data_IF_790155954087
#
_entry.id   IF_790155954087
#
_cell.length_a   1.000
_cell.length_b   1.000
_cell.length_c   1.000
_cell.angle_alpha   90.00
_cell.angle_beta   90.00
_cell.angle_gamma   90.00
#
_symmetry.space_group_name_H-M   'P 1'
#
loop_
_entity.id
_entity.type
_entity.pdbx_description
1 polymer ?
#
# COMPACT_ATOMS: atom_id res chain seq x y z
N UNK A 1 5.57 2.37 12.93
CA UNK A 1 5.46 1.09 11.96
C UNK A 1 6.52 0.67 11.64
N UNK A 2 6.26 -0.73 11.65
CA UNK A 2 7.64 -1.36 11.47
C UNK A 2 7.34 -2.27 10.09
N UNK A 3 7.59 -2.62 8.72
CA UNK A 3 6.88 -3.48 7.93
C UNK A 3 8.71 -4.17 7.46
N UNK A 4 8.35 -5.37 8.02
CA UNK A 4 9.66 -5.97 8.04
C UNK A 4 10.01 -7.01 6.99
N UNK A 5 8.87 -7.19 5.83
CA UNK A 5 9.47 -7.93 4.52
C UNK A 5 8.61 -7.04 3.84
N UNK A 6 9.13 -6.29 2.65
CA UNK A 6 7.84 -5.65 1.58
C UNK A 6 7.69 -6.76 0.69
N UNK A 7 8.01 -7.52 0.12
CA UNK A 7 7.16 -8.93 -1.15
C UNK A 7 7.85 -9.88 -0.54
N UNK A 8 7.66 -10.90 0.20
CA UNK A 8 8.05 -12.34 0.16
C UNK A 8 7.49 -13.14 -0.94
N UNK A 9 8.75 -13.87 -1.36
CA UNK A 9 8.62 -14.68 -2.62
C UNK A 9 8.12 -16.36 -2.29
N UNK A 10 8.08 -16.43 -1.27
CA UNK A 10 8.20 -17.50 -0.06
C UNK A 10 6.70 -18.13 -0.02
N UNK A 11 6.58 -19.53 0.98
CA UNK A 11 5.77 -20.01 1.00
C UNK A 11 5.22 -19.36 2.70
N UNK A 12 3.97 -19.34 3.27
CA UNK A 12 3.71 -18.70 4.17
C UNK A 12 4.67 -19.41 5.62
N UNK A 13 4.95 -20.32 5.73
CA UNK A 13 5.69 -21.15 7.23
C UNK A 13 7.24 -20.65 7.55
N UNK A 14 7.72 -20.22 5.84
CA UNK A 14 9.07 -19.69 5.80
C UNK A 14 8.69 -17.98 6.33
N UNK A 15 7.94 -17.11 5.97
CA UNK A 15 7.63 -16.01 6.28
C UNK A 15 7.14 -15.94 7.68
N UNK A 16 6.20 -16.81 8.41
CA UNK A 16 5.80 -16.72 9.60
C UNK A 16 7.19 -17.14 10.62
N UNK A 17 7.76 -17.95 10.48
CA UNK A 17 8.89 -18.50 11.22
C UNK A 17 10.07 -17.24 11.26
N UNK A 18 10.27 -16.44 9.17
CA UNK A 18 11.32 -15.24 9.84
C UNK A 18 10.71 -14.04 10.67
N UNK A 19 8.95 -13.81 10.38
CA UNK A 19 8.52 -12.54 11.26
C UNK A 19 8.50 -13.38 12.49
N UNK A 20 8.22 -14.09 13.19
CA UNK A 20 8.23 -14.14 14.64
C UNK A 20 9.35 -14.20 15.35
N UNK A 21 10.86 -14.50 14.78
CA UNK A 21 12.03 -14.06 15.67
C UNK A 21 12.29 -12.52 15.03
N UNK A 22 12.38 -11.50 14.29
CA UNK A 22 12.20 -10.41 14.06
C UNK A 22 11.12 -9.43 15.36
N UNK A 23 10.07 -10.15 14.82
CA UNK A 23 8.92 -9.42 16.22
C UNK A 23 9.69 -9.43 17.26
N UNK A 24 10.14 -10.47 17.79
CA UNK A 24 10.58 -10.85 19.29
C UNK A 24 11.84 -9.78 19.89
N UNK A 25 12.56 -9.49 18.39
CA UNK A 25 13.81 -8.68 18.70
C UNK A 25 13.02 -7.09 18.61
N UNK A 26 12.30 -6.74 18.06
CA UNK A 26 11.60 -5.95 18.04
C UNK A 26 10.77 -5.17 19.18
N UNK A 27 10.08 -6.53 19.91
CA UNK A 27 9.39 -6.17 20.76
C UNK A 27 10.20 -6.39 22.27
N UNK A 28 11.41 -6.57 21.86
CA UNK A 28 12.58 -5.96 23.28
C UNK A 28 12.50 -4.69 23.62
N UNK A 29 12.69 -3.73 22.13
CA UNK A 29 12.94 -2.73 22.27
C UNK A 29 11.46 -1.62 21.88
N UNK A 30 10.76 -2.02 21.84
CA UNK A 30 9.67 -1.43 20.59
C UNK A 30 8.07 -2.14 21.22
N UNK A 31 7.68 -2.04 22.31
CA UNK A 31 6.84 -3.04 23.18
C UNK A 31 5.74 -3.08 21.95
N UNK A 32 4.92 -1.84 21.46
CA UNK A 32 3.48 -1.33 21.51
C UNK A 32 3.65 -1.26 19.52
N UNK A 33 4.37 -0.93 19.25
CA UNK A 33 4.40 -0.50 17.90
C UNK A 33 3.53 -1.82 16.70
N UNK A 34 3.20 -0.92 15.82
CA UNK A 34 2.24 -2.04 14.67
C UNK A 34 3.70 -2.69 13.80
N UNK A 35 3.24 -3.59 13.53
CA UNK A 35 4.32 -4.71 12.60
C UNK A 35 3.87 -5.10 11.50
N UNK A 36 3.80 -4.78 10.43
CA UNK A 36 3.10 -5.01 9.35
C UNK A 36 4.14 -6.23 8.41
N UNK A 37 3.51 -7.81 8.39
CA UNK A 37 4.23 -8.64 8.14
C UNK A 37 4.13 -9.03 6.63
N UNK A 38 5.60 -9.10 5.55
CA UNK A 38 4.71 -9.63 4.10
C UNK A 38 3.96 -10.87 4.23
N UNK A 39 3.09 -11.03 3.12
CA UNK A 39 2.24 -12.22 2.47
C UNK A 39 3.54 -12.79 1.20
N UNK A 40 3.13 -13.99 1.15
CA UNK A 40 3.85 -14.88 -0.17
C UNK A 40 2.89 -14.61 -1.20
N UNK A 41 3.92 -14.64 -2.29
CA UNK A 41 4.18 -14.07 -3.91
C UNK A 41 3.74 -12.96 -3.49
N UNK A 42 5.28 -11.89 -3.73
CA UNK A 42 4.67 -10.53 -3.58
C UNK A 42 3.78 -9.79 -2.64
N UNK A 43 3.75 -10.30 -2.27
CA UNK A 43 2.37 -9.98 -0.56
C UNK A 43 0.97 -10.12 -1.04
N UNK A 44 0.55 -11.35 -1.81
CA UNK A 44 -0.27 -10.97 -2.58
C UNK A 44 -1.41 -12.34 -1.94
N UNK A 45 -1.19 -12.96 -0.91
CA UNK A 45 -1.50 -14.51 -0.38
C UNK A 45 -2.05 -14.01 0.64
N UNK A 46 -2.71 -13.39 1.57
CA UNK A 46 -3.27 -12.46 2.57
C UNK A 46 -4.33 -13.68 2.89
N UNK A 47 -5.03 -14.02 1.93
CA UNK A 47 -5.90 -15.37 2.48
C UNK A 47 -5.19 -16.52 3.06
N UNK A 48 -4.15 -16.77 2.62
CA UNK A 48 -3.48 -17.98 2.80
C UNK A 48 -2.78 -17.47 4.49
N UNK A 49 -2.10 -16.80 4.83
CA UNK A 49 -1.68 -15.97 5.96
C UNK A 49 -2.90 -15.87 7.20
N UNK A 50 -4.00 -16.33 6.54
CA UNK A 50 -5.35 -16.16 7.60
C UNK A 50 -5.70 -17.34 8.22
N UNK A 51 -5.43 -18.19 7.46
CA UNK A 51 -5.30 -19.62 8.25
C UNK A 51 -4.34 -20.18 9.32
N UNK A 52 -3.03 -19.68 9.18
CA UNK A 52 -2.07 -19.72 10.13
C UNK A 52 -1.66 -18.52 10.58
N UNK A 53 -2.60 -17.24 11.46
CA UNK A 53 -1.97 -15.84 11.75
C UNK A 53 -1.03 -16.20 12.64
N UNK A 54 0.37 -15.30 12.88
CA UNK A 54 0.88 -15.14 13.83
C UNK A 54 0.35 -14.33 15.38
N UNK A 55 0.65 -15.54 16.19
CA UNK A 55 -0.04 -15.33 17.63
C UNK A 55 0.23 -14.07 18.08
N UNK A 56 0.98 -12.67 18.10
CA UNK A 56 1.15 -11.89 18.88
C UNK A 56 0.41 -10.53 18.12
N UNK A 57 0.47 -9.51 19.06
CA UNK A 57 -0.72 -8.22 19.58
C UNK A 57 0.57 -7.94 18.78
N UNK A 58 -0.70 -6.50 17.57
CA UNK A 58 0.10 -5.33 17.09
C UNK A 58 0.91 -5.53 15.52
N UNK A 59 -0.18 -7.04 15.03
CA UNK A 59 0.57 -7.47 13.91
C UNK A 59 -0.50 -7.23 12.55
N UNK A 60 -0.09 -6.51 11.56
CA UNK A 60 -0.79 -6.36 10.42
C UNK A 60 -0.51 -7.09 9.52
N UNK A 61 -0.80 -7.37 8.22
CA UNK A 61 -0.50 -8.30 7.16
C UNK A 61 -0.11 -7.47 5.80
N UNK A 62 0.47 -7.27 5.28
CA UNK A 62 0.72 -7.09 3.74
C UNK A 62 0.02 -7.34 2.57
N UNK A 63 -0.94 -6.69 1.88
CA UNK A 63 -1.45 -6.60 0.39
C UNK A 63 -1.03 -5.71 -0.38
N UNK A 64 0.10 -6.58 -1.33
CA UNK A 64 0.09 -6.02 -2.55
C UNK A 64 -1.02 -5.71 -3.70
N UNK A 65 -1.05 -4.99 -4.85
CA UNK A 65 -1.62 -4.73 -5.57
C UNK A 65 -1.49 -3.84 -6.90
N UNK A 66 -1.32 -3.91 -7.93
CA UNK A 66 -1.51 -3.59 -8.95
C UNK A 66 -2.28 -3.30 -9.84
N UNK A 67 -3.80 -2.13 -9.99
CA UNK A 67 -4.90 -1.76 -10.42
C UNK A 67 -5.41 -2.52 -11.57
N UNK A 68 -3.85 -2.39 -12.99
CA UNK A 68 -4.09 -2.74 -14.33
C UNK A 68 -4.16 -4.43 -13.83
N UNK A 69 -3.17 -5.26 -13.75
CA UNK A 69 -2.99 -6.44 -13.72
C UNK A 69 -4.03 -7.38 -12.31
N UNK A 70 -4.05 -6.45 -11.12
CA UNK A 70 -4.59 -7.55 -10.01
C UNK A 70 -6.14 -6.52 -9.87
N UNK A 71 -7.19 -8.27 -10.33
CA UNK A 71 -8.79 -7.29 -10.41
C UNK A 71 -9.45 -8.34 -9.15
N UNK A 72 -10.63 -9.03 -9.51
CA UNK A 72 -11.45 -9.65 -8.97
C UNK A 72 -11.23 -10.56 -7.59
N UNK A 73 -10.05 -11.70 -8.87
CA UNK A 73 -9.93 -12.75 -8.04
C UNK A 73 -8.99 -12.30 -6.68
N UNK A 74 -8.06 -11.23 -6.98
CA UNK A 74 -7.53 -11.00 -5.93
C UNK A 74 -8.25 -10.07 -4.43
N UNK A 75 -8.96 -9.34 -5.19
CA UNK A 75 -10.34 -8.55 -3.79
C UNK A 75 -10.69 -9.44 -3.31
N UNK A 76 -11.43 -10.81 -4.33
CA UNK A 76 -11.88 -11.80 -3.20
C UNK A 76 -10.84 -12.84 -2.39
N UNK A 77 -9.82 -13.28 -2.93
CA UNK A 77 -8.42 -13.38 -1.61
C UNK A 77 -8.87 -12.37 -0.15
N UNK A 78 -8.64 -11.09 -0.72
CA UNK A 78 -8.66 -10.30 0.69
C UNK A 78 -9.62 -10.38 1.39
N UNK A 79 -11.02 -10.40 0.46
CA UNK A 79 -12.30 -10.68 1.18
C UNK A 79 -12.42 -11.89 1.90
N UNK A 80 -11.44 -12.55 1.47
CA UNK A 80 -11.34 -14.14 2.43
C UNK A 80 -10.86 -13.84 3.68
N UNK A 81 -9.34 -13.14 3.87
CA UNK A 81 -8.53 -13.03 5.18
C UNK A 81 -9.24 -12.06 5.78
N UNK A 82 -10.19 -10.74 5.58
CA UNK A 82 -10.84 -10.52 6.47
C UNK A 82 -11.87 -11.24 6.89
N UNK A 83 -12.65 -11.44 6.26
CA UNK A 83 -13.43 -12.17 6.98
C UNK A 83 -13.08 -13.43 8.15
N UNK A 84 -12.07 -13.99 8.23
CA UNK A 84 -11.32 -14.49 8.75
C UNK A 84 -10.46 -14.08 10.03
N UNK A 85 -11.12 -12.40 10.28
CA UNK A 85 -10.40 -11.65 10.91
C UNK A 85 -8.84 -11.32 11.11
N UNK A 86 -8.36 -11.50 10.25
CA UNK A 86 -7.13 -10.85 9.55
C UNK A 86 -7.10 -9.44 9.02
N UNK A 87 -6.18 -8.84 10.06
CA UNK A 87 -5.99 -7.15 9.81
C UNK A 87 -4.98 -6.73 8.64
N UNK A 88 -5.49 -6.25 7.83
CA UNK A 88 -4.38 -6.08 6.61
C UNK A 88 -4.49 -5.05 6.44
N UNK A 89 -3.07 -4.88 5.47
CA UNK A 89 -2.51 -3.42 5.81
C UNK A 89 -2.02 -3.33 4.21
N UNK A 90 -2.45 -2.33 2.96
CA UNK A 90 -1.87 -2.10 1.71
C UNK A 90 -0.64 -1.37 1.69
N UNK A 91 0.27 -1.78 2.16
CA UNK A 91 1.07 -0.71 1.88
C UNK A 91 1.91 -0.49 0.89
N UNK A 92 1.59 -1.06 -0.07
CA UNK A 92 1.64 -0.64 -1.67
C UNK A 92 0.63 -0.96 -2.70
N UNK A 93 0.37 -0.03 -3.40
CA UNK A 93 -0.43 -0.14 -4.31
C UNK A 93 -0.02 0.56 -5.73
N UNK A 94 -0.26 0.10 -7.40
CA UNK A 94 -0.27 1.28 -8.07
C UNK A 94 -1.20 1.19 -8.50
N UNK A 95 -1.90 2.60 -9.62
CA UNK A 95 -2.65 2.54 -10.83
C UNK A 95 -2.88 2.10 -12.05
N UNK A 96 -1.76 1.49 -12.09
CA UNK A 96 -1.23 0.46 -13.49
C UNK A 96 -1.03 -0.59 -13.75
N UNK A 97 0.27 -0.96 -14.38
CA UNK A 97 0.20 -2.57 -14.43
C UNK A 97 1.38 -2.89 -13.26
N UNK A 98 1.50 -4.19 -13.12
CA UNK A 98 2.57 -4.66 -12.21
C UNK A 98 4.02 -4.55 -12.45
N UNK A 99 4.29 -4.06 -13.58
CA UNK A 99 5.73 -3.46 -13.78
C UNK A 99 5.55 -2.23 -13.72
N UNK A 100 4.47 -1.16 -12.92
CA UNK A 100 5.00 -0.25 -12.84
C UNK A 100 4.66 0.84 -13.85
N UNK A 101 4.41 0.28 -15.10
CA UNK A 101 4.08 0.43 -16.36
C UNK A 101 2.35 0.65 -16.64
N UNK A 102 2.31 1.55 -18.52
CA UNK A 102 1.23 1.50 -19.32
C UNK A 102 0.03 2.06 -18.85
N UNK A 103 -0.64 2.03 -18.58
CA UNK A 103 -2.08 3.34 -18.54
C UNK A 103 -2.88 3.01 -17.14
N UNK A 104 -3.26 3.89 -16.34
CA UNK A 104 -3.69 3.87 -15.60
C UNK A 104 -5.09 3.23 -15.48
N UNK A 105 -5.47 2.56 -14.65
CA UNK A 105 -6.65 1.63 -14.69
C UNK A 105 -8.05 2.12 -13.57
N UNK A 106 -8.60 3.38 -13.92
CA UNK A 106 -9.17 4.01 -12.91
C UNK A 106 -10.47 3.28 -12.53
N UNK A 107 -11.02 2.30 -13.17
CA UNK A 107 -12.22 1.60 -13.00
C UNK A 107 -12.03 0.50 -12.19
N UNK A 108 -10.91 -0.02 -12.07
CA UNK A 108 -10.06 -1.29 -10.93
C UNK A 108 -9.07 -0.50 -9.62
N UNK A 109 -8.50 0.84 -9.78
CA UNK A 109 -8.49 1.61 -8.70
C UNK A 109 -9.83 1.85 -7.95
N UNK A 110 -10.45 2.28 -8.48
CA UNK A 110 -12.04 2.59 -7.67
C UNK A 110 -12.39 1.43 -7.07
N UNK A 111 -12.41 0.20 -7.66
CA UNK A 111 -12.92 -1.00 -7.06
C UNK A 111 -12.01 -1.72 -6.09
N UNK A 112 -10.86 -1.34 -5.94
CA UNK A 112 -9.69 -1.59 -4.56
C UNK A 112 -9.52 -0.78 -3.61
N UNK A 113 -10.31 0.55 -3.92
CA UNK A 113 -9.95 1.68 -2.63
C UNK A 113 -11.58 1.38 -2.26
N UNK A 114 -12.43 1.13 -2.96
CA UNK A 114 -14.18 1.17 -2.25
C UNK A 114 -14.22 -0.24 -1.40
N UNK A 115 -13.10 -0.80 -1.74
CA UNK A 115 -12.81 -2.61 -0.83
C UNK A 115 -12.28 -2.03 0.85
N UNK A 116 -11.59 -1.47 0.46
CA UNK A 116 -10.68 -0.68 1.63
C UNK A 116 -10.93 0.12 2.66
N UNK A 117 -11.67 1.46 1.72
CA UNK A 117 -12.75 2.35 2.74
C UNK A 117 -13.62 1.17 3.33
N UNK A 118 -14.44 0.37 2.48
CA UNK A 118 -15.70 -0.13 3.45
C UNK A 118 -14.90 -1.64 4.83
N UNK A 119 -13.86 -1.86 4.18
CA UNK A 119 -13.71 -2.88 5.20
C UNK A 119 -12.09 -1.51 6.24
N UNK A 120 -12.16 -0.81 5.96
CA UNK A 120 -11.27 -0.05 7.01
C UNK A 120 -9.75 0.14 6.97
N UNK A 121 -9.63 -0.85 5.73
CA UNK A 121 -7.99 -1.08 5.46
C UNK A 121 -7.16 0.34 5.23
N UNK A 122 -6.05 0.44 5.47
CA UNK A 122 -4.98 1.50 5.29
C UNK A 122 -4.25 1.35 3.85
N UNK A 123 -4.17 1.97 2.73
CA UNK A 123 -3.63 1.87 1.92
C UNK A 123 -2.44 3.21 1.29
N UNK A 124 -1.16 2.65 0.73
CA UNK A 124 0.00 3.58 0.76
C UNK A 124 0.40 3.70 -1.41
N UNK A 125 0.14 4.44 -1.79
CA UNK A 125 0.78 4.28 -3.21
C UNK A 125 2.15 4.48 -3.46
N UNK A 126 2.32 3.59 -4.69
CA UNK A 126 3.38 3.49 -4.91
C UNK A 126 3.42 4.65 -6.65
N UNK A 127 4.07 5.24 -6.92
CA UNK A 127 5.20 5.93 -5.71
C UNK A 127 5.93 7.48 -5.74
N UNK A 128 6.49 8.20 -4.79
CA UNK A 128 6.45 9.32 -4.92
C UNK A 128 8.01 9.25 -5.33
N UNK A 129 8.01 9.75 -7.21
CA UNK A 129 9.21 10.15 -7.80
C UNK A 129 8.86 10.60 -9.28
N UNK A 130 9.77 11.17 -10.05
CA UNK A 130 9.44 11.86 -11.37
C UNK A 130 9.70 11.00 -12.36
N UNK A 131 8.95 10.79 -13.32
CA UNK A 131 8.50 9.94 -14.48
C UNK A 131 9.48 9.96 -15.74
N UNK A 132 10.80 10.82 -15.17
CA UNK A 132 12.01 10.06 -16.05
C UNK A 132 13.04 9.09 -15.00
N UNK A 133 12.00 8.32 -14.25
CA UNK A 133 12.74 7.28 -13.98
C UNK A 133 11.90 5.97 -14.57
N UNK A 134 12.53 4.85 -14.23
CA UNK A 134 11.75 3.28 -14.95
C UNK A 134 11.28 2.67 -13.46
N UNK A 135 9.68 1.86 -13.63
CA UNK A 135 8.81 2.25 -14.57
C UNK A 135 8.24 4.15 -14.66
N UNK A 136 7.86 4.86 -15.71
CA UNK A 136 7.43 6.01 -15.53
C UNK A 136 5.31 6.03 -15.18
N UNK A 137 4.73 4.96 -15.33
CA UNK A 137 3.48 4.85 -15.14
C UNK A 137 3.12 5.24 -13.83
N UNK A 138 3.49 4.08 -12.83
CA UNK A 138 3.55 4.40 -11.47
C UNK A 138 3.97 5.67 -10.78
N UNK A 139 4.54 6.77 -11.60
CA UNK A 139 4.95 7.83 -10.99
C UNK A 139 4.37 8.78 -10.94
N UNK A 140 4.19 9.57 -9.39
CA UNK A 140 3.36 10.49 -9.23
C UNK A 140 3.80 11.78 -10.23
N UNK A 141 4.89 12.20 -10.30
CA UNK A 141 5.45 13.12 -11.08
C UNK A 141 5.93 13.44 -12.54
N UNK A 142 5.90 14.36 -12.90
CA UNK A 142 6.49 13.94 -14.53
C UNK A 142 7.91 14.58 -14.40
N UNK A 143 8.44 13.91 -15.59
CA UNK A 143 9.68 14.57 -15.59
C UNK A 143 10.40 16.20 -15.30
N UNK A 144 11.05 15.87 -14.57
CA UNK A 144 11.62 17.54 -13.87
C UNK A 144 11.15 18.05 -12.81
N UNK A 145 10.07 17.43 -11.99
CA UNK A 145 9.09 18.18 -10.90
C UNK A 145 10.63 17.87 -9.86
N UNK A 146 10.56 19.23 -8.97
CA UNK A 146 11.06 19.31 -8.17
C UNK A 146 10.74 19.42 -6.41
N UNK A 147 11.44 19.00 -5.78
CA UNK A 147 10.26 19.87 -4.14
C UNK A 147 9.98 21.13 -4.19
N UNK A 148 10.75 22.20 -4.72
CA UNK A 148 9.90 23.34 -5.14
C UNK A 148 8.48 23.37 -5.95
N UNK A 149 8.26 22.70 -7.31
CA UNK A 149 7.38 22.14 -7.85
C UNK A 149 6.43 21.40 -7.53
N UNK A 150 6.94 20.62 -6.45
CA UNK A 150 5.51 19.49 -6.52
C UNK A 150 4.11 20.19 -5.94
N UNK A 151 4.09 21.07 -5.67
CA UNK A 151 2.78 21.09 -5.68
C UNK A 151 1.93 21.55 -6.29
N UNK A 152 2.14 22.43 -7.97
CA UNK A 152 1.60 21.99 -8.83
C UNK A 152 1.47 21.12 -9.54
N UNK A 153 -0.55 20.96 -9.50
CA UNK A 153 -0.58 19.70 -10.42
C UNK A 153 -0.71 19.77 -11.89
N UNK A 154 0.32 20.93 -12.23
CA UNK A 154 0.21 20.63 -13.39
C UNK A 154 1.75 19.63 -14.14
N UNK A 155 2.24 19.38 -12.93
CA UNK A 155 3.54 18.65 -12.30
C UNK A 155 3.55 17.09 -12.60
N UNK A 156 1.87 16.60 -12.12
CA UNK A 156 1.72 15.14 -11.60
C UNK A 156 1.30 14.62 -12.83
N UNK A 157 1.76 13.03 -12.81
CA UNK A 157 1.06 12.46 -13.94
C UNK A 157 -0.89 11.86 -13.82
N UNK A 158 -0.86 10.70 -14.78
CA UNK A 158 -1.91 10.78 -14.54
C UNK A 158 -2.67 9.60 -13.78
N UNK A 159 -1.52 8.98 -12.93
CA UNK A 159 -1.40 7.81 -11.60
C UNK A 159 -1.46 9.59 -10.72
N UNK A 160 -0.40 10.30 -10.74
CA UNK A 160 -0.66 11.24 -9.36
C UNK A 160 -1.71 12.04 -9.60
N UNK A 161 -1.89 12.51 -10.12
CA UNK A 161 -3.59 13.41 -10.33
C UNK A 161 -4.91 12.37 -9.83
N UNK A 162 -4.76 10.84 -10.01
CA UNK A 162 -6.03 10.53 -9.43
C UNK A 162 -5.45 9.46 -8.26
N UNK A 163 -4.46 9.54 -8.11
CA UNK A 163 -3.97 9.54 -6.58
C UNK A 163 -4.74 10.98 -5.26
N UNK A 164 -4.23 12.16 -5.77
CA UNK A 164 -4.58 13.28 -5.59
C UNK A 164 -5.88 13.23 -5.11
N UNK A 165 -6.78 12.75 -5.89
CA UNK A 165 -8.25 13.34 -6.23
C UNK A 165 -8.80 12.58 -4.65
N UNK A 166 -8.25 11.22 -5.34
CA UNK A 166 -8.55 9.99 -3.95
C UNK A 166 -8.48 10.60 -2.56
N UNK A 167 -7.48 10.66 -2.70
CA UNK A 167 -6.92 11.60 -0.62
C UNK A 167 -7.34 12.80 -0.65
N UNK A 168 -7.24 14.08 -1.64
CA UNK A 168 -7.35 15.44 -1.01
C UNK A 168 -8.53 15.96 -1.21
N UNK A 169 -9.89 15.28 -2.66
CA UNK A 169 -10.50 15.72 -2.71
C UNK A 169 -11.51 16.20 -1.58
N UNK A 170 -11.31 15.16 -0.76
CA UNK A 170 -12.80 15.59 0.48
C UNK A 170 -11.82 16.35 1.90
N UNK A 171 -10.74 16.96 1.70
CA UNK A 171 -10.13 17.62 2.31
C UNK A 171 -10.18 19.09 2.35
N UNK A 172 -10.98 20.01 2.62
CA UNK A 172 -11.41 21.48 3.06
C UNK A 172 -9.63 21.86 3.34
N UNK A 173 -8.36 21.98 2.74
CA UNK A 173 -7.09 22.70 4.32
C UNK A 173 -7.56 24.00 4.05
N UNK A 174 -8.22 24.59 5.40
CA UNK A 174 -7.82 25.46 5.59
C UNK A 174 -6.60 25.88 5.96
N UNK A 175 -6.55 26.69 5.20
CA UNK A 175 -4.37 27.30 5.30
C UNK A 175 -4.51 28.21 6.96
N UNK A 176 -4.93 28.36 7.76
CA UNK A 176 -4.50 29.05 8.24
C UNK A 176 -3.07 28.29 9.47
N UNK A 177 -2.26 28.49 8.79
CA UNK A 177 -0.82 28.68 9.42
C UNK A 177 -0.59 29.93 10.14
N UNK A 178 -1.24 30.54 10.84
CA UNK A 178 -1.07 31.82 11.50
C UNK A 178 0.35 31.62 12.15
N UNK A 179 1.87 32.01 11.00
CA UNK A 179 2.79 32.45 12.09
C UNK A 179 2.99 33.74 11.20
N UNK A 180 2.71 35.18 11.98
CA UNK A 180 3.25 36.57 11.94
C UNK A 180 4.51 36.04 12.07
N UNK A 181 5.48 36.74 11.39
CA UNK A 181 6.98 37.39 11.10
C UNK A 181 7.19 37.84 12.48
#
# INVERSE_FOLDING_TARGET
>A
MFEIWNEPKTSWPVVKSYAENVIDLIRTNSPSNIIIVGTPTYSQRVDTASLDPIAKSNIAYTLHYYAATHKGTQRSQTLTAINNGLPVFITEYGTVDHLGSGEVNVNSSNAWWDLADTNKLSYVNWGVFPSGATPPGSAAFLTGTTNLTINDPNNWTPSGQLVNQKYFSTVQYTNTFGCTQ
#
